data_IF_809850359443
#
_entry.id   IF_809850359443
#
_cell.length_a   1.000
_cell.length_b   1.000
_cell.length_c   1.000
_cell.angle_alpha   90.00
_cell.angle_beta   90.00
_cell.angle_gamma   90.00
#
_symmetry.space_group_name_H-M   'P 1'
#
loop_
_entity.id
_entity.type
_entity.pdbx_description
1 polymer ?
#
# COMPACT_ATOMS: atom_id res chain seq x y z
N UNK A 1 -45.88 -1.69 -19.12
CA UNK A 1 -44.97 -1.09 -18.65
C UNK A 1 -44.09 -0.81 -17.21
N UNK A 2 -45.06 -0.59 -16.37
CA UNK A 2 -45.23 -0.80 -15.08
C UNK A 2 -44.38 -1.66 -14.42
N UNK A 3 -44.33 -3.34 -14.59
CA UNK A 3 -43.50 -4.47 -14.36
C UNK A 3 -42.06 -4.63 -14.59
N UNK A 4 -41.70 -4.11 -16.00
CA UNK A 4 -40.49 -3.92 -16.08
C UNK A 4 -39.71 -2.62 -15.20
N UNK A 5 -40.27 -1.55 -15.28
CA UNK A 5 -39.46 -0.11 -14.04
C UNK A 5 -39.48 -0.79 -12.48
N UNK A 6 -40.28 -1.67 -11.99
CA UNK A 6 -40.51 -2.33 -10.64
C UNK A 6 -39.53 -3.29 -10.77
N UNK A 7 -39.14 -4.26 -11.18
CA UNK A 7 -38.39 -5.02 -11.94
C UNK A 7 -36.95 -4.95 -11.69
N UNK A 8 -36.77 -3.67 -12.35
CA UNK A 8 -35.52 -2.99 -12.58
C UNK A 8 -35.32 -2.54 -11.72
N UNK A 9 -36.14 -1.72 -10.91
CA UNK A 9 -35.43 -1.03 -9.01
C UNK A 9 -34.92 -2.33 -8.45
N UNK A 10 -35.87 -3.14 -8.43
CA UNK A 10 -35.64 -4.12 -7.60
C UNK A 10 -34.28 -4.95 -7.50
N UNK A 11 -34.01 -5.50 -8.48
CA UNK A 11 -32.73 -5.50 -9.06
C UNK A 11 -31.37 -4.86 -9.01
N UNK A 12 -31.34 -3.31 -9.14
CA UNK A 12 -30.84 -2.62 -9.00
C UNK A 12 -30.51 -2.60 -7.15
N UNK A 13 -31.72 -2.12 -6.22
CA UNK A 13 -31.42 -2.49 -4.99
C UNK A 13 -30.40 -3.65 -4.67
N UNK A 14 -30.82 -4.86 -5.10
CA UNK A 14 -30.08 -6.16 -4.55
C UNK A 14 -28.87 -6.27 -5.08
N UNK A 15 -28.53 -5.45 -6.22
CA UNK A 15 -27.04 -5.83 -6.73
C UNK A 15 -26.23 -4.07 -6.31
N UNK A 16 -26.76 -3.21 -5.93
CA UNK A 16 -26.20 -1.90 -5.42
C UNK A 16 -25.08 -2.40 -4.62
N UNK A 17 -25.54 -3.47 -3.40
CA UNK A 17 -24.52 -3.34 -1.98
C UNK A 17 -23.50 -4.58 -2.38
N UNK A 18 -24.07 -5.76 -3.50
CA UNK A 18 -22.99 -6.34 -3.93
C UNK A 18 -21.89 -5.69 -4.25
N UNK A 19 -22.44 -4.83 -5.56
CA UNK A 19 -20.96 -4.37 -5.65
C UNK A 19 -20.09 -3.00 -5.25
N UNK A 20 -20.64 -2.99 -4.03
CA UNK A 20 -20.10 -1.99 -2.96
C UNK A 20 -19.12 -3.31 -2.48
N UNK A 21 -19.74 -4.59 -1.72
CA UNK A 21 -18.81 -5.28 -1.08
C UNK A 21 -17.45 -5.81 -1.99
N UNK A 22 -17.93 -6.08 -3.04
CA UNK A 22 -16.98 -6.79 -4.13
C UNK A 22 -15.67 -5.73 -4.66
N UNK A 23 -16.06 -4.26 -4.07
CA UNK A 23 -14.99 -3.17 -4.78
C UNK A 23 -14.20 -3.47 -3.45
N UNK A 24 -14.72 -3.14 -1.94
CA UNK A 24 -14.09 -3.69 -0.98
C UNK A 24 -13.37 -4.98 -0.76
N UNK A 25 -13.90 -6.29 -1.03
CA UNK A 25 -13.08 -7.67 -1.38
C UNK A 25 -11.79 -7.52 -3.07
N UNK A 26 -11.90 -6.69 -4.30
CA UNK A 26 -11.16 -5.99 -5.02
C UNK A 26 -10.02 -4.92 -4.28
N UNK A 27 -11.12 -4.72 -3.33
CA UNK A 27 -9.40 -3.25 -2.83
C UNK A 27 -8.43 -4.13 -1.61
N UNK A 28 -9.30 -5.30 -0.71
CA UNK A 28 -8.43 -5.67 -0.07
C UNK A 28 -7.95 -7.07 -0.48
N UNK A 29 -8.02 -7.13 -1.41
CA UNK A 29 -7.30 -8.33 -2.33
C UNK A 29 -5.75 -7.73 -3.03
N UNK A 30 -5.77 -6.70 -3.26
CA UNK A 30 -4.75 -5.46 -3.66
C UNK A 30 -3.69 -4.84 -2.51
N UNK A 31 -4.56 -4.02 -1.44
CA UNK A 31 -3.62 -3.53 -0.25
C UNK A 31 -3.23 -4.61 0.64
N UNK A 32 -4.12 -6.02 1.17
CA UNK A 32 -3.16 -7.16 1.55
C UNK A 32 -1.91 -7.55 1.32
N UNK A 33 -1.77 -7.97 0.22
CA UNK A 33 -0.43 -7.78 -0.46
C UNK A 33 0.66 -6.65 -0.32
N UNK A 34 0.07 -5.84 -0.89
CA UNK A 34 0.50 -4.57 -1.20
C UNK A 34 1.46 -4.15 0.68
N UNK A 35 0.56 -4.22 1.55
CA UNK A 35 0.87 -4.16 3.00
C UNK A 35 1.65 -5.34 3.59
N UNK A 36 1.49 -6.74 2.74
CA UNK A 36 2.60 -7.21 3.35
C UNK A 36 3.68 -7.19 2.80
N UNK A 37 3.42 -6.73 1.55
CA UNK A 37 5.06 -6.88 0.98
C UNK A 37 6.02 -5.42 1.35
N UNK A 38 5.33 -3.99 1.92
CA UNK A 38 5.25 -3.39 2.26
C UNK A 38 6.44 -3.47 3.61
N UNK A 39 5.61 -4.37 4.80
CA UNK A 39 5.82 -4.68 5.96
C UNK A 39 7.30 -5.80 5.85
N UNK A 40 7.18 -6.57 5.19
CA UNK A 40 8.40 -7.23 4.21
C UNK A 40 9.34 -6.60 4.43
N UNK A 41 9.38 -6.12 3.46
CA UNK A 41 10.83 -5.45 2.95
C UNK A 41 11.39 -4.03 3.65
N UNK A 42 10.61 -3.37 4.80
CA UNK A 42 10.59 -2.28 5.61
C UNK A 42 11.78 -3.48 6.96
N UNK A 43 11.05 -4.29 7.27
CA UNK A 43 11.22 -5.37 8.43
C UNK A 43 12.65 -6.01 7.74
N UNK A 44 12.82 -6.40 6.51
CA UNK A 44 14.11 -7.51 6.05
C UNK A 44 14.99 -5.98 5.63
N UNK A 45 14.92 -4.45 5.63
CA UNK A 45 15.94 -3.49 5.33
C UNK A 45 16.38 -2.80 6.80
N UNK A 46 15.49 -3.50 7.71
CA UNK A 46 15.62 -3.12 9.24
C UNK A 46 16.53 -3.53 9.74
N UNK A 47 16.51 -5.00 9.78
CA UNK A 47 17.16 -6.15 10.08
C UNK A 47 18.89 -6.39 9.54
N UNK A 48 18.46 -6.10 8.04
CA UNK A 48 19.50 -5.69 7.51
C UNK A 48 20.57 -4.13 8.17
N UNK A 49 19.92 -2.98 8.08
CA UNK A 49 20.35 -2.21 8.88
C UNK A 49 21.10 -2.47 10.04
N UNK A 50 20.32 -2.86 10.88
CA UNK A 50 21.10 -2.79 12.42
C UNK A 50 22.19 -3.98 12.07
N UNK A 51 22.21 -5.61 12.01
CA UNK A 51 23.15 -6.43 11.34
C UNK A 51 24.34 -5.13 10.99
N UNK A 52 24.81 -4.38 9.96
CA UNK A 52 25.34 -3.25 9.51
C UNK A 52 25.50 -2.26 9.85
N UNK A 53 24.85 -2.20 10.84
CA UNK A 53 25.24 -1.01 12.04
C UNK A 53 25.95 -1.64 13.69
N UNK A 54 25.74 -3.19 13.77
CA UNK A 54 26.29 -3.76 14.33
C UNK A 54 27.98 -4.41 13.88
N UNK A 55 27.88 -4.44 12.63
CA UNK A 55 29.47 -4.46 12.69
C UNK A 55 30.52 -3.44 12.44
N UNK A 56 29.79 -2.40 11.91
CA UNK A 56 30.57 -1.32 12.08
C UNK A 56 30.83 -0.78 13.64
N UNK A 57 30.36 -1.41 14.67
CA UNK A 57 30.95 -0.95 16.09
C UNK A 57 29.89 -0.04 16.40
N UNK A 58 28.58 0.71 16.00
CA UNK A 58 28.05 1.76 15.96
C UNK A 58 27.20 1.34 17.18
N UNK A 59 26.72 2.55 17.83
CA UNK A 59 25.96 2.03 19.39
C UNK A 59 24.67 1.58 18.65
N UNK A 60 24.17 0.53 18.88
CA UNK A 60 22.89 -0.19 18.62
C UNK A 60 21.70 0.86 19.09
N UNK A 61 21.59 1.92 19.74
CA UNK A 61 20.35 2.85 19.61
C UNK A 61 20.43 3.86 18.75
N UNK A 62 21.49 4.18 18.23
CA UNK A 62 21.93 5.14 16.97
C UNK A 62 21.39 4.13 16.08
N UNK A 63 21.93 3.17 15.91
CA UNK A 63 21.90 2.15 14.70
C UNK A 63 19.99 1.67 14.26
N UNK A 64 19.58 1.18 15.39
CA UNK A 64 18.34 1.35 15.66
C UNK A 64 17.34 2.78 15.09
N UNK A 65 17.97 3.80 15.85
CA UNK A 65 17.32 5.05 15.10
C UNK A 65 17.22 5.59 13.71
N UNK A 66 18.62 5.31 13.20
CA UNK A 66 18.57 5.12 11.87
C UNK A 66 18.20 4.37 11.04
N UNK A 67 17.85 3.23 11.19
CA UNK A 67 17.44 2.17 11.03
C UNK A 67 16.21 1.96 10.24
N UNK A 68 15.22 2.48 11.67
CA UNK A 68 13.94 3.02 11.77
C UNK A 68 13.87 4.05 10.60
N UNK A 69 14.38 5.14 10.52
CA UNK A 69 14.52 6.26 10.03
C UNK A 69 14.21 6.50 8.55
N UNK A 70 15.38 5.26 8.27
CA UNK A 70 15.89 5.24 6.63
C UNK A 70 14.48 3.93 6.66
N UNK A 71 14.10 3.30 7.37
CA UNK A 71 13.06 1.79 6.99
C UNK A 71 11.71 2.65 6.47
N UNK A 72 11.47 3.96 7.30
CA UNK A 72 10.47 4.72 7.19
C UNK A 72 10.46 5.58 6.00
N UNK A 73 11.64 6.17 5.76
CA UNK A 73 11.28 7.07 4.66
C UNK A 73 11.61 6.67 2.97
N UNK A 74 12.28 5.80 3.15
CA UNK A 74 12.75 4.94 2.04
C UNK A 74 11.52 4.79 1.21
N UNK A 75 10.21 3.93 1.32
CA UNK A 75 8.76 3.58 1.38
C UNK A 75 8.45 5.35 -0.01
N UNK A 76 8.47 6.19 0.89
CA UNK A 76 8.24 7.33 0.56
C UNK A 76 8.55 7.88 -0.62
N UNK A 77 10.39 8.05 -0.58
CA UNK A 77 10.97 8.45 -1.43
C UNK A 77 10.98 7.31 -2.84
N UNK A 78 10.09 5.91 -2.70
CA UNK A 78 9.92 5.55 -3.46
C UNK A 78 8.71 5.68 -4.06
N UNK A 79 7.31 6.23 -2.93
CA UNK A 79 6.27 6.51 -3.95
C UNK A 79 6.17 7.74 -4.50
N UNK A 80 7.20 8.65 -3.95
CA UNK A 80 7.11 10.14 -4.56
C UNK A 80 8.08 10.28 -5.68
N UNK A 81 9.44 9.39 -6.00
CA UNK A 81 9.73 8.97 -7.43
C UNK A 81 9.44 8.48 -8.49
N UNK A 82 8.18 7.22 -8.06
CA UNK A 82 7.09 6.96 -9.13
C UNK A 82 6.05 8.30 -9.10
N UNK A 83 5.19 8.85 -8.07
CA UNK A 83 4.45 9.56 -8.40
C UNK A 83 5.37 10.34 -9.18
N UNK A 84 6.34 11.50 -9.52
CA UNK A 84 7.04 12.51 -10.07
C UNK A 84 7.06 11.79 -11.71
N UNK A 85 7.47 10.63 -11.41
CA UNK A 85 7.82 10.10 -13.05
C UNK A 85 5.84 9.79 -13.67
N UNK A 86 5.17 9.76 -13.28
CA UNK A 86 3.73 9.46 -13.60
C UNK A 86 3.46 11.00 -13.94
N UNK A 87 3.85 11.70 -13.03
CA UNK A 87 3.80 13.46 -13.39
C UNK A 87 4.20 14.14 -14.45
N UNK A 88 5.51 13.71 -14.72
CA UNK A 88 6.31 14.23 -16.20
C UNK A 88 5.57 13.12 -17.26
N UNK A 89 4.68 12.20 -17.06
CA UNK A 89 4.47 11.55 -18.61
C UNK A 89 3.10 12.08 -18.99
N UNK A 90 2.72 12.96 -17.95
CA UNK A 90 1.36 13.65 -18.71
C UNK A 90 0.91 14.62 -19.25
N UNK A 91 1.93 15.39 -19.00
CA UNK A 91 2.36 16.53 -19.64
C UNK A 91 2.96 17.32 -21.10
N UNK A 92 2.50 16.23 -21.91
CA UNK A 92 3.16 16.05 -23.51
C UNK A 92 2.07 15.74 -24.24
#
# INVERSE_FOLDING_TARGET
MLFKTVFGLFLRIIFVPFRRLARRLLAGVILLPVAVFLGVFIFAGFAGGMELFDFLGVNRQIGFLISITVGMTLPWVVILGILHRYTDHEIL
#
